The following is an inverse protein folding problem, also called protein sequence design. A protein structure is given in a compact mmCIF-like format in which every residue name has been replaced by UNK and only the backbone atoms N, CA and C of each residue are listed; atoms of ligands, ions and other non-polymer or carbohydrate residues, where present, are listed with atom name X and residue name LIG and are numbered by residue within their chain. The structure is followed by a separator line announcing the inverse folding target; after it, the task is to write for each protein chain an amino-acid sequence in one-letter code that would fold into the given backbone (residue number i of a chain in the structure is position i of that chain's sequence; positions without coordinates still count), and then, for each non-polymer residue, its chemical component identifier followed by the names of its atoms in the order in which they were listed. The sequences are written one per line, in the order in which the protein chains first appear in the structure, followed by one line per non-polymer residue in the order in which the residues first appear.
data_IF_477798105914
#
_entry.id   IF_477798105914
#
_cell.length_a   1.000
_cell.length_b   1.000
_cell.length_c   1.000
_cell.angle_alpha   90.00
_cell.angle_beta   90.00
_cell.angle_gamma   90.00
#
_symmetry.space_group_name_H-M   'P 1'
#
loop_
_entity.id
_entity.type
_entity.pdbx_description
1 polymer ?
#
# COMPACT_ATOMS: atom_id res chain seq x y z
N UNK A 1 -10.61 -2.63 -3.83
CA UNK A 1 -11.85 -2.94 -2.45
C UNK A 1 -13.01 -1.30 -2.54
N UNK A 2 -13.78 -1.74 -2.07
CA UNK A 2 -14.27 -0.36 -1.84
C UNK A 2 -15.32 -0.49 -0.45
N UNK A 3 -16.22 1.06 -0.38
CA UNK A 3 -16.82 1.17 0.99
C UNK A 3 -18.41 0.68 0.75
N UNK A 4 -19.09 0.12 0.87
CA UNK A 4 -20.48 -0.32 0.58
C UNK A 4 -20.76 -0.55 -0.79
N UNK A 5 -20.70 -0.10 -1.62
CA UNK A 5 -20.96 -0.43 -2.97
C UNK A 5 -19.45 -0.03 -4.35
N UNK A 6 -19.13 -1.22 -4.71
CA UNK A 6 -18.25 -1.26 -5.74
C UNK A 6 -17.56 -0.29 -6.73
N UNK A 7 -18.76 0.52 -7.36
CA UNK A 7 -18.79 1.59 -8.46
C UNK A 7 -19.40 2.69 -7.77
N UNK A 8 -19.63 3.10 -6.46
CA UNK A 8 -19.96 4.83 -6.43
C UNK A 8 -18.81 5.25 -5.25
N UNK A 9 -18.63 4.02 -4.46
CA UNK A 9 -17.43 3.97 -3.43
C UNK A 9 -15.97 3.48 -4.01
N UNK A 10 -15.65 3.46 -4.48
CA UNK A 10 -14.47 2.39 -4.56
C UNK A 10 -13.49 3.16 -3.58
N UNK A 11 -12.73 2.47 -3.36
CA UNK A 11 -11.36 2.84 -2.96
C UNK A 11 -9.93 2.52 -3.60
N UNK A 12 -8.39 2.99 -3.11
CA UNK A 12 -7.64 2.96 -3.81
C UNK A 12 -6.63 1.78 -2.24
N UNK A 13 -5.40 1.53 -2.60
CA UNK A 13 -4.19 1.46 -1.46
C UNK A 13 -3.26 1.60 -2.68
N UNK A 14 -2.28 2.34 -2.07
CA UNK A 14 -0.59 2.32 -2.29
C UNK A 14 0.06 1.47 -2.01
N UNK A 15 1.00 0.63 -2.45
CA UNK A 15 1.76 -0.13 -1.14
C UNK A 15 3.28 0.07 -2.15
N UNK A 16 4.16 0.30 -0.26
CA UNK A 16 5.71 0.31 -1.05
C UNK A 16 6.13 -0.65 -0.24
N UNK A 17 7.68 -1.04 -0.93
CA UNK A 17 8.27 -2.05 -0.54
C UNK A 17 9.69 -1.76 -1.08
N UNK A 18 10.68 -2.66 0.10
CA UNK A 18 11.98 -2.89 -0.28
C UNK A 18 12.09 -3.78 -1.43
N UNK A 19 12.71 -3.90 -2.28
CA UNK A 19 12.85 -4.36 -3.15
C UNK A 19 13.50 -5.67 -2.93
N UNK A 20 14.61 -6.09 -2.67
CA UNK A 20 15.46 -6.82 -1.96
C UNK A 20 14.66 -8.13 -0.82
N UNK A 21 14.59 -7.38 0.37
CA UNK A 21 13.60 -8.04 1.36
C UNK A 21 12.52 -8.18 1.47
N UNK A 22 11.39 -7.64 0.39
CA UNK A 22 10.02 -7.48 -0.03
C UNK A 22 9.74 -6.92 1.19
N UNK A 23 10.30 -5.94 2.44
CA UNK A 23 9.88 -5.74 3.70
C UNK A 23 8.64 -4.16 3.27
N UNK A 24 7.35 -4.37 3.69
CA UNK A 24 6.47 -3.01 3.44
C UNK A 24 7.42 -1.68 4.17
N UNK A 25 7.35 -0.96 3.45
CA UNK A 25 7.96 -0.12 3.86
C UNK A 25 6.43 1.08 4.36
N UNK A 26 5.66 1.50 3.35
CA UNK A 26 4.30 1.80 3.80
C UNK A 26 3.02 2.00 2.80
N UNK A 27 2.22 1.45 3.45
CA UNK A 27 0.91 1.33 3.17
C UNK A 27 -0.39 2.97 2.84
N UNK A 28 -0.96 2.91 1.96
CA UNK A 28 -1.59 3.87 2.12
C UNK A 28 -3.37 3.93 1.23
N UNK A 29 -4.31 3.79 2.27
CA UNK A 29 -5.60 3.46 1.42
C UNK A 29 -6.33 5.15 1.44
N UNK A 30 -6.92 5.12 0.24
CA UNK A 30 -7.93 6.60 0.32
C UNK A 30 -9.16 5.89 -0.36
N UNK A 31 -9.86 6.73 -1.24
CA UNK A 31 -10.81 7.39 -1.48
C UNK A 31 -10.77 7.43 -3.13
N UNK A 32 -11.50 6.67 -3.67
CA UNK A 32 -11.30 6.94 -5.47
C UNK A 32 -13.08 7.56 -5.82
N UNK A 33 -12.90 8.59 -6.79
CA UNK A 33 -14.58 8.63 -7.50
C UNK A 33 -15.20 7.57 -7.95
N UNK A 34 -16.47 7.86 -8.16
CA UNK A 34 -17.58 7.07 -8.02
C UNK A 34 -17.32 6.74 -9.76
N UNK A 35 -17.22 5.40 -10.60
CA UNK A 35 -16.59 4.76 -11.39
C UNK A 35 -17.58 4.04 -12.93
N UNK A 36 -16.79 3.99 -13.89
CA UNK A 36 -17.91 3.03 -14.64
C UNK A 36 -19.18 3.30 -15.14
N UNK A 37 -20.02 2.57 -15.94
CA UNK A 37 -21.53 2.63 -16.32
C UNK A 37 -22.12 2.34 -15.37
N UNK A 38 -22.90 3.67 -15.13
CA UNK A 38 -24.38 3.43 -14.35
C UNK A 38 -25.63 3.23 -14.71
N UNK A 39 -26.65 2.70 -14.01
CA UNK A 39 -28.17 2.28 -14.19
C UNK A 39 -27.98 3.65 -13.58
N UNK A 40 -29.24 4.57 -14.01
CA UNK A 40 -30.40 5.53 -13.20
C UNK A 40 -30.80 5.30 -12.07
N UNK A 41 -31.24 4.30 -11.28
CA UNK A 41 -30.95 3.78 -9.36
C UNK A 41 -29.64 4.40 -9.45
N UNK A 42 -28.41 3.61 -10.05
CA UNK A 42 -27.15 4.24 -9.53
C UNK A 42 -26.90 5.51 -9.38
N UNK A 43 -27.34 6.20 -10.44
CA UNK A 43 -26.91 7.67 -10.58
C UNK A 43 -27.57 8.57 -9.57
N UNK A 44 -29.05 8.20 -9.14
CA UNK A 44 -29.85 8.75 -7.88
C UNK A 44 -29.10 8.08 -6.50
N UNK A 45 -28.45 7.62 -6.66
CA UNK A 45 -28.00 6.49 -5.27
C UNK A 45 -26.62 7.28 -4.97
N UNK A 46 -25.97 7.80 -5.99
CA UNK A 46 -24.46 8.39 -5.81
C UNK A 46 -25.16 9.84 -5.62
N UNK A 47 -26.03 10.58 -6.06
CA UNK A 47 -26.31 11.84 -5.96
C UNK A 47 -26.84 11.81 -4.62
N UNK A 48 -27.51 11.55 -3.53
CA UNK A 48 -27.71 11.21 -2.75
C UNK A 48 -26.37 10.99 -1.51
N UNK A 49 -25.75 9.92 -2.00
CA UNK A 49 -24.53 10.44 -1.25
C UNK A 49 -23.16 11.69 -1.46
N UNK A 50 -23.53 12.16 -2.71
CA UNK A 50 -22.84 13.46 -2.69
C UNK A 50 -23.46 14.35 -2.22
N UNK A 51 -24.61 14.41 -2.13
CA UNK A 51 -25.90 15.63 -0.97
C UNK A 51 -25.40 14.87 0.56
N UNK A 52 -24.93 13.86 1.28
CA UNK A 52 -24.49 13.83 2.26
C UNK A 52 -22.92 13.90 2.73
N UNK A 53 -22.06 13.28 1.74
CA UNK A 53 -21.02 13.48 2.24
C UNK A 53 -20.43 14.05 1.08
N UNK A 54 -20.64 14.65 0.31
CA UNK A 54 -19.91 15.30 -0.86
C UNK A 54 -19.32 14.87 -1.71
N UNK A 55 -18.90 15.81 -2.69
CA UNK A 55 -18.43 15.19 -4.00
C UNK A 55 -16.80 14.22 -3.97
N UNK A 56 -16.99 13.07 -3.75
CA UNK A 56 -16.00 11.98 -3.76
C UNK A 56 -14.95 12.64 -4.91
N UNK A 57 -13.56 12.61 -4.27
CA UNK A 57 -12.15 12.88 -5.45
C UNK A 57 -11.07 11.93 -5.18
N UNK A 58 -10.41 11.64 -6.27
CA UNK A 58 -9.48 10.54 -6.25
C UNK A 58 -8.21 10.78 -5.37
N UNK A 59 -8.39 9.93 -4.50
CA UNK A 59 -7.05 10.43 -3.40
C UNK A 59 -5.63 9.45 -3.93
N UNK A 60 -5.86 8.77 -5.20
CA UNK A 60 -4.72 7.72 -5.50
C UNK A 60 -3.22 8.60 -5.71
N UNK A 61 -3.19 9.61 -5.89
CA UNK A 61 -2.47 10.66 -6.17
C UNK A 61 -1.54 10.74 -4.82
N UNK A 62 -2.89 11.41 -3.78
CA UNK A 62 -2.17 11.50 -2.77
C UNK A 62 -1.90 10.34 -1.96
N UNK A 63 -2.16 9.29 -1.93
CA UNK A 63 -1.80 8.33 -1.41
C UNK A 63 -0.50 6.99 -1.44
N UNK A 64 0.04 7.97 -2.88
CA UNK A 64 1.29 7.62 -3.56
C UNK A 64 2.16 8.44 -2.97
N UNK A 65 1.72 9.70 -3.04
CA UNK A 65 2.79 10.68 -2.53
C UNK A 65 3.23 10.33 -0.73
N UNK A 66 1.92 10.27 -0.44
CA UNK A 66 2.09 9.78 0.98
C UNK A 66 3.59 8.16 1.29
N UNK A 67 3.28 7.51 0.62
CA UNK A 67 4.26 6.40 -0.02
C UNK A 67 5.66 7.07 -0.01
N UNK A 68 5.99 7.89 -0.60
CA UNK A 68 6.93 8.54 -1.61
C UNK A 68 7.92 9.19 -0.25
N UNK A 69 6.91 10.35 0.13
CA UNK A 69 7.52 10.87 2.09
C UNK A 69 7.57 9.95 3.00
N UNK A 70 7.23 8.80 2.85
CA UNK A 70 7.40 7.98 4.22
C UNK A 70 9.13 7.14 3.68
N UNK A 71 9.05 6.83 2.34
CA UNK A 71 10.45 6.56 1.90
C UNK A 71 11.64 7.79 2.51
N UNK A 72 10.95 8.57 2.05
CA UNK A 72 11.65 9.76 2.04
C UNK A 72 12.55 10.15 4.02
N UNK A 73 11.74 9.42 4.76
CA UNK A 73 11.81 9.85 6.01
C UNK A 73 12.22 8.30 6.51
N UNK A 74 12.26 6.89 6.13
CA UNK A 74 12.90 6.08 6.75
C UNK A 74 14.73 5.89 6.08
N UNK A 75 14.94 6.86 5.28
CA UNK A 75 16.27 6.55 4.41
C UNK A 75 17.14 7.44 4.94
N UNK A 76 18.07 7.06 5.67
CA UNK A 76 19.57 7.93 6.12
C UNK A 76 20.09 9.14 5.09
N UNK A 77 20.18 10.12 5.62
CA UNK A 77 20.01 11.58 4.80
C UNK A 77 20.79 11.74 3.39
N UNK A 78 22.17 10.92 3.09
CA UNK A 78 23.16 11.02 2.56
C UNK A 78 23.13 10.13 1.58
N UNK A 79 22.10 8.92 1.70
CA UNK A 79 22.00 8.23 1.00
C UNK A 79 20.83 8.37 -0.56
N UNK A 80 21.22 8.26 -1.78
CA UNK A 80 20.73 8.82 -2.91
C UNK A 80 19.39 7.69 -2.42
N UNK A 81 18.33 8.24 -3.10
CA UNK A 81 17.13 7.71 -3.28
C UNK A 81 16.51 6.15 -4.56
N UNK A 82 16.95 5.22 -4.10
CA UNK A 82 16.70 4.49 -5.82
C UNK A 82 15.33 3.96 -5.92
N UNK A 83 13.98 4.26 -6.58
CA UNK A 83 12.67 4.25 -6.46
C UNK A 83 12.09 3.25 -7.84
N UNK A 84 11.95 2.31 -8.04
CA UNK A 84 11.21 1.35 -9.27
C UNK A 84 9.51 1.55 -8.85
N UNK A 85 9.06 1.69 -10.48
CA UNK A 85 7.74 1.69 -10.48
C UNK A 85 7.28 1.28 -11.79
N UNK A 86 5.82 1.12 -11.99
CA UNK A 86 5.62 0.81 -13.10
C UNK A 86 5.28 2.25 -13.95
N UNK A 87 4.83 2.37 -15.44
CA UNK A 87 4.92 3.24 -16.58
C UNK A 87 3.74 4.52 -16.19
N UNK A 88 2.81 4.39 -14.92
CA UNK A 88 1.66 5.01 -14.47
C UNK A 88 2.38 6.34 -14.61
N UNK A 89 1.81 7.55 -15.49
CA UNK A 89 2.06 9.05 -15.85
C UNK A 89 1.99 9.83 -14.63
N UNK A 90 1.20 9.35 -13.17
CA UNK A 90 1.27 10.29 -12.56
C UNK A 90 2.56 9.94 -11.63
N UNK A 91 3.26 9.00 -11.77
CA UNK A 91 4.53 8.73 -10.53
C UNK A 91 5.58 9.90 -10.59
N UNK A 92 6.05 10.42 -12.02
CA UNK A 92 7.43 11.19 -11.94
C UNK A 92 6.72 12.67 -11.26
N UNK A 93 5.30 13.22 -11.24
CA UNK A 93 4.85 13.99 -10.42
C UNK A 93 4.91 14.49 -9.43
N UNK A 94 4.08 13.10 -9.01
CA UNK A 94 4.25 12.84 -6.90
C UNK A 94 5.61 12.45 -6.78
N UNK A 95 6.48 12.11 -6.88
CA UNK A 95 8.13 11.39 -6.87
C UNK A 95 8.39 13.68 -6.57
N UNK A 96 8.32 14.63 -7.83
CA UNK A 96 8.10 15.96 -7.51
C UNK A 96 7.89 16.47 -6.22
N UNK A 97 6.90 16.34 -6.07
CA UNK A 97 5.63 16.57 -4.92
C UNK A 97 6.33 16.33 -3.54
N UNK A 98 6.37 15.03 -3.28
CA UNK A 98 7.40 14.54 -2.44
C UNK A 98 8.72 14.91 -2.03
N UNK A 99 9.13 15.70 -2.97
CA UNK A 99 10.58 17.26 -2.80
C UNK A 99 11.63 16.43 -1.89
N UNK A 100 11.62 14.96 -2.19
CA UNK A 100 13.03 14.64 -1.70
C UNK A 100 14.04 15.53 -1.54
N UNK A 101 15.49 15.80 -0.77
CA UNK A 101 16.53 16.80 0.04
C UNK A 101 17.38 16.06 -0.63
N UNK A 102 17.12 14.88 -1.83
CA UNK A 102 18.89 14.28 -2.55
C UNK A 102 18.37 13.48 -3.63
N UNK A 103 19.49 13.20 -3.95
CA UNK A 103 18.93 12.77 -5.67
C UNK A 103 18.47 11.56 -5.48
N UNK A 104 17.40 11.46 -6.83
CA UNK A 104 16.84 10.31 -6.72
C UNK A 104 16.63 9.67 -8.30
N UNK A 105 16.79 8.74 -8.34
CA UNK A 105 17.13 7.18 -9.44
C UNK A 105 15.86 6.79 -9.68
N UNK A 106 14.91 6.99 -10.61
CA UNK A 106 13.58 6.84 -10.46
C UNK A 106 13.77 5.62 -12.01
N UNK A 107 13.58 4.35 -11.83
CA UNK A 107 13.45 3.72 -12.93
C UNK A 107 12.03 2.90 -13.11
N UNK A 108 11.74 3.19 -14.54
CA UNK A 108 10.36 2.68 -14.77
C UNK A 108 10.33 1.58 -15.38
N UNK A 109 9.37 0.43 -15.25
CA UNK A 109 8.99 -0.72 -16.24
C UNK A 109 7.58 -0.79 -16.56
N UNK A 110 7.92 -1.34 -17.63
CA UNK A 110 6.57 -1.72 -18.73
C UNK A 110 5.91 -2.54 -18.24
N UNK A 111 4.40 -2.49 -17.77
CA UNK A 111 3.39 -3.00 -16.99
C UNK A 111 3.09 -4.69 -17.75
N UNK A 112 3.28 -4.30 -18.96
CA UNK A 112 3.28 -5.53 -20.07
C UNK A 112 3.95 -6.61 -20.03
N UNK A 113 5.36 -6.18 -19.96
CA UNK A 113 6.69 -7.36 -19.76
C UNK A 113 6.50 -8.21 -19.57
N UNK A 114 6.77 -9.36 -19.61
CA UNK A 114 6.94 -11.15 -19.20
C UNK A 114 6.96 -10.67 -17.64
N UNK A 115 5.84 -11.31 -16.68
CA UNK A 115 5.65 -11.71 -15.34
C UNK A 115 6.47 -12.67 -14.84
N UNK A 116 7.84 -12.17 -14.72
CA UNK A 116 8.89 -13.46 -14.09
C UNK A 116 9.73 -12.61 -12.88
N UNK A 117 10.43 -13.41 -12.52
CA UNK A 117 11.43 -13.19 -11.40
C UNK A 117 12.66 -11.94 -11.54
N UNK A 118 12.74 -12.01 -12.86
CA UNK A 118 13.56 -11.04 -13.53
C UNK A 118 13.18 -9.27 -13.59
N UNK A 119 11.51 -9.21 -13.93
CA UNK A 119 10.94 -8.05 -13.70
C UNK A 119 10.92 -7.36 -12.77
N UNK A 120 11.48 -6.15 -13.13
CA UNK A 120 11.29 -5.34 -11.59
C UNK A 120 10.44 -5.23 -10.94
N UNK A 121 9.16 -5.76 -11.17
CA UNK A 121 7.76 -5.08 -10.48
C UNK A 121 7.36 -6.81 -10.04
N UNK A 122 8.15 -7.53 -10.00
CA UNK A 122 7.85 -8.86 -9.44
C UNK A 122 7.31 -8.67 -8.00
N UNK A 123 8.70 -8.56 -6.96
CA UNK A 123 8.44 -8.36 -5.98
C UNK A 123 7.14 -7.59 -4.98
N UNK A 124 6.62 -6.58 -6.01
CA UNK A 124 5.35 -5.86 -5.31
C UNK A 124 4.52 -6.73 -5.88
N UNK A 125 4.61 -7.02 -7.15
CA UNK A 125 3.36 -7.90 -7.38
C UNK A 125 2.56 -9.13 -6.46
N UNK A 126 4.24 -9.60 -6.25
CA UNK A 126 4.16 -10.99 -5.37
C UNK A 126 3.61 -10.53 -4.08
N UNK A 127 4.07 -9.20 -3.69
CA UNK A 127 3.50 -9.18 -2.15
C UNK A 127 1.88 -8.45 -2.79
N UNK A 128 1.51 -7.62 -3.64
CA UNK A 128 0.73 -7.49 -3.76
C UNK A 128 -0.28 -8.92 -3.64
N UNK A 129 -0.05 -9.85 -4.14
CA UNK A 129 -1.16 -11.07 -4.17
C UNK A 129 -1.21 -11.62 -3.28
N UNK A 130 0.06 -11.73 -1.95
CA UNK A 130 -0.03 -12.52 -0.83
C UNK A 130 -0.93 -11.18 0.40
N UNK A 131 -1.32 -9.94 0.02
CA UNK A 131 -2.22 -9.13 0.37
C UNK A 131 -3.42 -9.66 0.00
N UNK A 132 -3.68 -9.80 -0.98
CA UNK A 132 -4.83 -10.62 -1.65
C UNK A 132 -5.44 -11.66 -0.88
N UNK A 133 -4.80 -12.30 -0.78
CA UNK A 133 -4.58 -13.78 -0.04
C UNK A 133 -4.66 -13.87 1.72
N UNK A 134 -4.03 -13.21 2.41
CA UNK A 134 -3.66 -12.60 4.02
C UNK A 134 -5.09 -11.51 3.94
N UNK A 135 -5.72 -10.90 3.25
CA UNK A 135 -6.88 -9.64 3.05
C UNK A 135 -7.76 -9.98 2.38
N UNK A 136 -8.88 -10.58 3.37
CA UNK A 136 -9.97 -11.00 2.27
C UNK A 136 -11.01 -9.33 1.76
N UNK A 137 -10.31 -8.56 2.17
CA UNK A 137 -10.82 -7.13 1.79
C UNK A 137 -10.93 -6.87 0.84
N UNK A 138 -9.37 -7.33 0.29
CA UNK A 138 -8.68 -6.79 -0.65
C UNK A 138 -9.31 -7.43 -2.00
N UNK A 139 -9.67 -8.97 -1.93
CA UNK A 139 -10.19 -9.49 -2.91
C UNK A 139 -11.51 -9.03 -3.48
N UNK A 140 -11.57 -9.05 -4.70
CA UNK A 140 -13.01 -8.97 -5.95
C UNK A 140 -13.51 -9.71 -5.51
N UNK A 141 -15.24 -9.12 -4.92
CA UNK A 141 -15.92 -9.89 -5.48
C UNK A 141 -16.18 -11.05 -3.69
N UNK A 142 -15.85 -10.34 -2.72
CA UNK A 142 -16.17 -11.16 -1.52
C UNK A 142 -17.09 -10.26 -0.78
N UNK A 143 -17.69 -10.93 0.60
CA UNK A 143 -18.59 -10.02 1.29
C UNK A 143 -17.44 -9.40 2.48
N UNK A 144 -16.31 -9.71 2.46
CA UNK A 144 -15.63 -8.95 3.38
C UNK A 144 -14.85 -7.81 2.81
N UNK A 145 -15.71 -6.62 1.95
CA UNK A 145 -14.87 -5.48 1.39
C UNK A 145 -15.23 -4.78 2.61
N UNK A 146 -14.29 -3.95 2.92
CA UNK A 146 -13.47 -3.00 3.41
C UNK A 146 -14.80 -1.95 4.13
N UNK A 147 -15.59 -1.83 5.17
CA UNK A 147 -17.13 -1.16 5.32
C UNK A 147 -16.42 0.59 5.29
N UNK A 148 -15.21 1.03 5.81
CA UNK A 148 -14.92 2.22 5.93
C UNK A 148 -12.83 1.93 5.50
N UNK A 149 -12.85 3.24 4.83
CA UNK A 149 -11.57 3.62 4.43
C UNK A 149 -10.33 3.44 5.85
N UNK A 150 -10.61 3.68 6.59
CA UNK A 150 -10.04 3.84 7.94
C UNK A 150 -10.02 2.48 8.33
N UNK A 151 -10.82 1.36 8.12
CA UNK A 151 -10.85 -0.02 8.48
C UNK A 151 -9.66 -0.31 7.29
N UNK A 152 -10.37 -0.18 6.63
CA UNK A 152 -8.72 -0.82 5.41
C UNK A 152 -7.61 -0.48 5.66
N UNK A 153 -7.08 0.91 5.98
CA UNK A 153 -5.54 1.37 6.39
C UNK A 153 -5.76 0.59 7.30
N UNK A 154 -6.21 0.32 8.73
CA UNK A 154 -5.79 -0.46 10.26
C UNK A 154 -5.55 -1.88 9.51
N UNK A 155 -6.32 -2.56 8.69
CA UNK A 155 -6.29 -4.07 8.21
C UNK A 155 -5.10 -4.34 7.30
N UNK A 156 -4.44 -3.17 6.89
CA UNK A 156 -3.32 -3.10 5.95
C UNK A 156 -1.80 -2.90 6.52
N UNK A 157 -2.33 -2.24 7.54
CA UNK A 157 -1.23 -1.77 8.56
C UNK A 157 -1.20 -3.13 9.95
N UNK A 158 -2.16 -4.09 10.16
CA UNK A 158 -2.21 -5.51 10.88
C UNK A 158 -1.06 -6.22 9.90
N UNK A 159 -1.44 -6.11 8.79
CA UNK A 159 -1.07 -7.23 7.93
C UNK A 159 0.41 -6.82 7.21
N UNK A 160 0.74 -5.67 7.16
CA UNK A 160 1.79 -5.01 7.30
C UNK A 160 3.03 -5.34 8.67
N UNK A 161 2.89 -5.14 9.71
CA UNK A 161 3.06 -5.59 10.84
C UNK A 161 3.76 -7.49 10.48
N UNK A 162 2.34 -7.97 10.36
CA UNK A 162 2.61 -9.58 10.32
C UNK A 162 3.52 -10.28 9.22
N UNK A 163 3.32 -9.79 7.89
CA UNK A 163 4.05 -9.95 6.84
C UNK A 163 5.88 -9.39 6.94
N UNK A 164 6.11 -8.19 7.99
CA UNK A 164 7.11 -7.69 7.78
C UNK A 164 8.00 -8.63 9.33
N UNK A 165 7.66 -8.80 10.23
CA UNK A 165 8.17 -9.53 11.56
C UNK A 165 7.51 -10.85 11.56
N UNK A 166 6.63 -11.57 11.56
CA UNK A 166 6.01 -12.73 11.85
C UNK A 166 6.39 -13.83 10.65
N UNK A 167 6.04 -13.54 9.73
CA UNK A 167 5.73 -14.06 8.34
C UNK A 167 7.16 -14.26 7.58
N UNK A 168 8.07 -15.32 7.57
CA UNK A 168 9.05 -15.61 6.46
C UNK A 168 8.84 -14.79 4.99
N UNK A 169 9.81 -14.79 4.35
CA UNK A 169 9.33 -14.58 2.83
C UNK A 169 9.03 -15.68 2.36
N UNK A 170 9.72 -16.84 2.47
CA UNK A 170 9.23 -18.09 2.03
C UNK A 170 9.28 -18.98 3.30
N UNK A 171 8.29 -20.22 3.09
CA UNK A 171 7.84 -21.21 4.25
C UNK A 171 9.45 -22.12 4.25
N UNK A 172 10.39 -22.17 2.98
CA UNK A 172 11.49 -22.81 3.31
C UNK A 172 12.76 -22.02 4.06
N UNK A 173 12.84 -20.74 4.22
CA UNK A 173 13.88 -19.90 4.90
C UNK A 173 13.09 -20.00 6.17
N UNK A 174 12.05 -18.96 6.08
CA UNK A 174 12.12 -18.52 7.13
C UNK A 174 11.98 -16.69 7.97
N UNK A 175 13.42 -16.65 7.06
CA UNK A 175 13.84 -15.26 7.57
C UNK A 175 12.55 -14.24 6.78
N UNK A 176 11.99 -13.36 7.72
CA UNK A 176 11.43 -12.44 7.56
C UNK A 176 11.81 -11.33 6.56
N UNK A 177 10.90 -10.35 6.08
CA UNK A 177 11.27 -9.39 5.31
C UNK A 177 12.28 -8.37 6.10
N UNK A 178 11.76 -8.22 7.65
CA UNK A 178 12.47 -7.47 8.71
C UNK A 178 13.94 -7.84 8.90
N UNK A 179 13.66 -8.96 8.71
CA UNK A 179 15.52 -9.47 8.72
C UNK A 179 16.13 -9.59 7.66
N UNK A 180 15.49 -9.76 6.70
CA UNK A 180 16.05 -9.17 4.94
C UNK A 180 16.46 -7.98 4.77
N UNK A 181 16.19 -7.04 5.39
CA UNK A 181 16.39 -5.73 5.71
C UNK A 181 17.12 -5.04 6.65
N UNK A 182 17.45 -6.23 7.70
CA UNK A 182 18.60 -5.61 8.84
C UNK A 182 17.79 -5.06 9.65
N UNK A 183 16.10 -4.85 9.72
CA UNK A 183 15.31 -4.11 10.89
C UNK A 183 15.56 -4.39 12.12
N UNK A 184 15.30 -5.93 11.81
CA UNK A 184 15.61 -6.54 13.10
C UNK A 184 16.41 -7.76 13.36
N UNK A 185 17.13 -8.88 14.27
CA UNK A 185 17.81 -9.82 14.62
C UNK A 185 17.16 -10.85 13.73
N UNK A 186 16.18 -11.14 14.79
CA UNK A 186 15.11 -12.59 14.89
C UNK A 186 13.92 -12.16 14.20
N UNK A 187 12.79 -13.32 14.06
CA UNK A 187 11.68 -13.17 13.62
C UNK A 187 10.85 -13.02 15.38
N UNK A 188 10.02 -12.25 15.33
CA UNK A 188 9.06 -12.18 16.13
C UNK A 188 7.88 -13.16 16.23
N UNK A 189 7.43 -13.81 17.22
CA UNK A 189 5.83 -14.51 17.61
C UNK A 189 4.46 -13.16 17.18
N UNK A 190 3.79 -13.83 16.92
CA UNK A 190 2.31 -12.83 16.73
C UNK A 190 2.19 -12.17 18.15
N UNK A 191 2.54 -12.83 19.52
CA UNK A 191 2.22 -12.06 20.65
C UNK A 191 3.33 -11.21 20.49
N UNK A 192 4.37 -11.14 20.51
CA UNK A 192 5.27 -9.81 20.58
C UNK A 192 4.94 -9.01 19.62
N UNK A 193 4.23 -8.82 18.36
CA UNK A 193 4.05 -7.49 17.64
C UNK A 193 2.73 -7.33 17.85
N UNK A 194 1.53 -7.83 18.51
CA UNK A 194 0.53 -7.64 19.32
C UNK A 194 0.76 -6.92 20.60
N UNK A 195 1.96 -7.32 21.27
CA UNK A 195 1.81 -6.83 22.67
C UNK A 195 2.31 -4.86 22.34
N UNK A 196 2.86 -4.68 21.18
CA UNK A 196 3.28 -2.92 20.97
C UNK A 196 1.76 -2.78 20.77
N UNK A 197 1.53 -1.49 21.51
CA UNK A 197 0.54 -0.30 21.39
C UNK A 197 0.90 0.56 19.80
N UNK A 198 0.79 -0.28 18.89
CA UNK A 198 1.06 1.19 17.63
C UNK A 198 -0.08 1.88 17.07
N UNK A 199 0.17 3.33 17.69
CA UNK A 199 1.40 3.86 18.11
C UNK A 199 1.25 5.03 19.48
N UNK A 200 1.41 4.64 20.35
CA UNK A 200 1.87 5.08 21.81
C UNK A 200 2.93 5.50 22.19
N UNK A 201 4.40 4.85 21.31
CA UNK A 201 5.42 5.08 21.82
C UNK A 201 6.75 5.82 20.81
N UNK A 202 6.48 6.29 19.97
CA UNK A 202 6.74 7.15 18.82
C UNK A 202 6.72 8.21 19.01
N UNK A 203 6.27 9.01 20.12
CA UNK A 203 6.01 9.95 20.13
C UNK A 203 6.50 10.41 21.91
N UNK A 204 8.16 10.46 21.83
CA UNK A 204 8.58 10.94 22.96
C UNK A 204 10.25 11.18 22.10
N UNK A 205 10.77 12.72 21.97
CA UNK A 205 12.08 13.19 21.64
C UNK A 205 12.97 11.93 22.67
#
# INVERSE_FOLDING_TARGET
TFEHHRKLKPVTMAVLIERKSYFIVHTRAGQLAARGRRTEAQQERLEEIQMEEGKRRSASRACVRECFEALGGVLASHLPIRLQTDKKRTYPTECKRANFSRALYHRTTDSRKRRDYRNLLFPINHTLAMMRDGMSCLVRRSWGAAKKIKGLQRHAWLWTAYRNYVRGVTVKTRTTPAQSAGVCDQQWQLKEVLRWRWPLRMAQP
#
